data_IF_537066627196
#
_entry.id   IF_537066627196
#
_cell.length_a   1.000
_cell.length_b   1.000
_cell.length_c   1.000
_cell.angle_alpha   90.00
_cell.angle_beta   90.00
_cell.angle_gamma   90.00
#
_symmetry.space_group_name_H-M   'P 1'
#
loop_
_entity.id
_entity.type
_entity.pdbx_description
1 polymer ?
#
# COMPACT_ATOMS: atom_id res chain seq x y z
N UNK A 1 -17.13 -16.80 -0.62
CA UNK A 1 -18.38 -16.09 -0.52
C UNK A 1 -18.53 -16.17 -1.26
N UNK A 2 -20.47 -16.12 -0.54
CA UNK A 2 -21.78 -15.60 -1.13
C UNK A 2 -22.15 -14.30 -1.25
N UNK A 3 -22.83 -13.83 -1.94
CA UNK A 3 -23.34 -12.32 -1.57
C UNK A 3 -23.63 -11.73 -0.46
N UNK A 4 -24.32 -12.72 0.55
CA UNK A 4 -24.72 -12.02 1.99
C UNK A 4 -23.71 -12.36 2.72
N UNK A 5 -22.52 -12.90 2.44
CA UNK A 5 -21.25 -12.62 3.45
C UNK A 5 -20.27 -11.79 2.76
N UNK A 6 -20.18 -11.39 1.37
CA UNK A 6 -20.16 -9.99 1.01
C UNK A 6 -19.92 -8.78 1.57
N UNK A 7 -21.73 -8.94 1.86
CA UNK A 7 -22.58 -7.94 2.70
C UNK A 7 -22.34 -7.50 3.67
N UNK A 8 -21.64 -8.64 4.68
CA UNK A 8 -21.83 -8.71 5.93
C UNK A 8 -20.08 -8.45 6.18
N UNK A 9 -19.39 -9.04 5.35
CA UNK A 9 -17.49 -7.74 5.22
C UNK A 9 -17.71 -6.61 5.01
N UNK A 10 -18.68 -6.05 4.08
CA UNK A 10 -18.85 -4.76 3.63
C UNK A 10 -19.18 -3.57 5.05
N UNK A 11 -20.48 -4.11 5.63
CA UNK A 11 -21.15 -3.55 6.60
C UNK A 11 -20.08 -3.74 8.20
N UNK A 12 -19.07 -4.65 8.54
CA UNK A 12 -18.16 -4.67 9.01
C UNK A 12 -16.68 -3.82 8.81
N UNK A 13 -16.47 -3.61 7.98
CA UNK A 13 -15.63 -2.62 7.40
C UNK A 13 -16.04 -0.91 7.68
N UNK A 14 -17.94 -0.79 7.30
CA UNK A 14 -18.12 0.31 7.67
C UNK A 14 -18.48 0.67 9.26
N UNK A 15 -18.47 -0.37 10.12
CA UNK A 15 -18.65 -0.28 11.37
C UNK A 15 -17.39 0.27 11.73
N UNK A 16 -16.47 -0.45 11.46
CA UNK A 16 -14.86 -0.22 12.03
C UNK A 16 -14.45 1.16 12.02
N UNK A 17 -14.59 1.23 10.53
CA UNK A 17 -14.64 2.87 10.18
C UNK A 17 -15.42 4.11 11.12
N UNK A 18 -16.44 3.90 11.40
CA UNK A 18 -17.24 4.38 12.18
C UNK A 18 -16.87 4.36 13.41
N UNK A 19 -16.31 3.47 14.45
CA UNK A 19 -15.61 3.40 15.37
C UNK A 19 -14.25 3.89 15.84
N UNK A 20 -13.13 3.40 14.74
CA UNK A 20 -12.07 4.06 14.83
C UNK A 20 -12.20 5.84 14.17
N UNK A 21 -13.25 6.77 13.77
CA UNK A 21 -13.69 8.13 14.27
C UNK A 21 -13.90 8.07 15.01
N UNK A 22 -15.26 7.48 15.72
CA UNK A 22 -15.41 7.73 17.08
C UNK A 22 -14.61 7.53 18.19
N UNK A 23 -13.28 7.03 18.32
CA UNK A 23 -12.86 6.87 19.05
C UNK A 23 -11.27 7.96 18.89
N UNK A 24 -11.47 8.66 18.12
CA UNK A 24 -10.29 9.96 17.99
C UNK A 24 -9.25 9.26 16.77
N UNK A 25 -9.53 8.44 15.78
CA UNK A 25 -8.61 8.53 14.91
C UNK A 25 -8.50 9.63 13.85
N UNK A 26 -7.88 10.05 12.93
CA UNK A 26 -7.48 10.76 12.26
C UNK A 26 -7.83 10.66 10.91
N UNK A 27 -7.97 8.95 10.73
CA UNK A 27 -8.27 8.55 9.63
C UNK A 27 -7.98 6.98 10.10
N UNK A 28 -8.19 6.14 8.21
CA UNK A 28 -8.49 5.20 8.25
C UNK A 28 -7.36 4.10 6.92
N UNK A 29 -6.52 3.69 6.50
CA UNK A 29 -5.96 2.62 5.88
C UNK A 29 -6.75 1.05 5.78
N UNK A 30 -7.57 0.96 4.23
CA UNK A 30 -8.17 -0.14 4.13
C UNK A 30 -7.10 -1.06 3.43
N UNK A 31 -6.75 -2.09 3.51
CA UNK A 31 -5.69 -3.33 3.56
C UNK A 31 -6.14 -3.93 2.62
N UNK A 32 -5.95 -3.67 0.93
CA UNK A 32 -6.78 -4.12 -0.14
C UNK A 32 -5.06 -4.87 -0.54
N UNK A 33 -4.03 -5.12 -0.58
CA UNK A 33 -2.78 -5.73 -0.58
C UNK A 33 -2.25 -6.47 -0.69
N UNK A 34 -1.32 -7.67 -1.12
CA UNK A 34 -0.94 -8.62 -0.40
C UNK A 34 -1.37 -10.46 -0.44
N UNK A 35 -2.62 -10.17 -1.20
CA UNK A 35 -3.16 -11.72 -1.62
C UNK A 35 -4.29 -11.99 0.07
N UNK A 36 -4.55 -10.47 0.51
CA UNK A 36 -5.37 -10.95 1.79
C UNK A 36 -6.90 -10.48 1.28
N UNK A 37 -7.63 -10.60 2.00
CA UNK A 37 -9.05 -11.07 1.38
C UNK A 37 -9.23 -9.44 0.21
N UNK A 38 -9.25 -8.44 0.53
CA UNK A 38 -9.84 -7.52 -0.56
C UNK A 38 -9.11 -7.90 -2.23
N UNK A 39 -7.77 -8.39 -1.77
CA UNK A 39 -6.81 -8.22 -2.72
C UNK A 39 -7.36 -9.53 -3.62
N UNK A 40 -7.56 -10.88 -2.53
CA UNK A 40 -8.02 -11.73 -3.90
C UNK A 40 -9.46 -11.65 -4.60
N UNK A 41 -9.59 -10.45 -4.30
CA UNK A 41 -11.11 -10.22 -5.43
C UNK A 41 -10.51 -9.47 -6.20
N UNK A 42 -9.26 -9.00 -6.37
CA UNK A 42 -8.39 -8.13 -7.57
C UNK A 42 -8.06 -9.05 -8.64
N UNK A 43 -7.11 -10.28 -7.79
CA UNK A 43 -6.31 -11.11 -8.63
C UNK A 43 -7.08 -12.18 -9.47
N UNK A 44 -6.82 -12.33 -10.76
CA UNK A 44 -7.60 -13.14 -11.59
C UNK A 44 -7.63 -14.97 -11.39
N UNK A 45 -6.37 -14.76 -10.67
CA UNK A 45 -5.86 -16.73 -10.30
C UNK A 45 -6.90 -16.90 -9.09
N UNK A 46 -7.16 -16.00 -8.03
CA UNK A 46 -7.70 -16.06 -6.88
C UNK A 46 -9.01 -15.91 -7.09
N UNK A 47 -9.74 -14.97 -8.27
CA UNK A 47 -11.05 -14.50 -8.58
C UNK A 47 -11.95 -15.07 -9.38
N UNK A 48 -12.31 -16.57 -9.56
CA UNK A 48 -12.66 -17.53 -10.32
C UNK A 48 -14.06 -17.40 -10.61
N UNK A 49 -15.02 -16.45 -9.88
CA UNK A 49 -15.97 -15.76 -9.93
C UNK A 49 -17.00 -15.38 -11.69
N UNK A 50 -17.86 -15.98 -11.43
CA UNK A 50 -19.00 -16.03 -12.88
C UNK A 50 -19.97 -14.59 -12.00
N UNK A 51 -20.27 -14.22 -10.90
CA UNK A 51 -21.11 -13.20 -10.65
C UNK A 51 -20.94 -12.04 -11.22
N UNK A 52 -20.73 -10.77 -10.50
CA UNK A 52 -21.06 -9.06 -10.27
C UNK A 52 -19.59 -9.13 -9.87
N UNK A 53 -19.07 -9.53 -8.99
CA UNK A 53 -17.45 -9.41 -7.97
C UNK A 53 -16.23 -10.54 -9.13
N UNK A 54 -16.91 -10.96 -10.15
CA UNK A 54 -16.17 -11.24 -11.26
C UNK A 54 -15.63 -10.62 -12.52
N UNK A 55 -14.98 -11.19 -13.58
CA UNK A 55 -14.72 -10.69 -14.26
C UNK A 55 -13.36 -9.84 -15.20
N UNK A 56 -13.43 -8.75 -15.51
CA UNK A 56 -12.19 -8.26 -16.15
C UNK A 56 -11.55 -7.51 -14.76
N UNK A 57 -11.16 -6.32 -14.71
CA UNK A 57 -10.32 -5.66 -13.81
C UNK A 57 -10.96 -4.73 -13.42
N UNK A 58 -11.91 -4.44 -13.88
CA UNK A 58 -12.85 -3.33 -13.45
C UNK A 58 -14.47 -4.12 -12.50
N UNK A 59 -14.40 -5.38 -12.88
CA UNK A 59 -15.32 -5.97 -12.11
C UNK A 59 -14.89 -6.56 -11.04
N UNK A 60 -13.69 -7.17 -11.02
CA UNK A 60 -12.69 -7.01 -10.02
C UNK A 60 -12.78 -6.45 -8.65
N UNK A 61 -12.92 -4.73 -9.05
CA UNK A 61 -12.63 -4.34 -8.24
C UNK A 61 -13.96 -3.80 -6.94
N UNK A 62 -14.94 -4.40 -7.70
CA UNK A 62 -16.79 -4.20 -7.44
C UNK A 62 -16.70 -4.34 -5.50
N UNK A 63 -15.93 -5.32 -5.30
CA UNK A 63 -15.92 -5.94 -3.37
C UNK A 63 -15.21 -4.70 -2.81
N UNK A 64 -13.72 -3.88 -3.32
CA UNK A 64 -13.21 -2.76 -2.56
C UNK A 64 -14.31 -1.70 -2.58
N UNK A 65 -14.55 -0.95 -4.06
CA UNK A 65 -15.35 0.09 -4.06
C UNK A 65 -16.96 0.10 -3.06
N UNK A 66 -17.70 -1.45 -2.82
CA UNK A 66 -18.47 -1.55 -2.10
C UNK A 66 -17.72 -0.99 -0.40
N UNK A 67 -16.68 -1.54 0.15
CA UNK A 67 -16.57 -1.14 1.14
C UNK A 67 -15.66 0.03 1.48
N UNK A 68 -15.23 0.86 0.17
CA UNK A 68 -14.73 2.29 0.28
C UNK A 68 -16.03 2.92 0.48
N UNK A 69 -17.42 2.70 -0.45
CA UNK A 69 -18.47 3.33 -0.01
C UNK A 69 -18.79 3.25 1.55
N UNK A 70 -19.26 2.29 1.91
CA UNK A 70 -19.46 1.98 3.27
C UNK A 70 -18.85 2.80 4.01
N UNK A 71 -18.31 2.56 3.87
CA UNK A 71 -16.60 3.31 4.96
C UNK A 71 -16.75 4.60 4.63
N UNK A 72 -16.69 5.69 3.55
CA UNK A 72 -17.54 6.99 3.02
C UNK A 72 -18.34 7.20 3.38
N UNK A 73 -19.75 6.58 3.44
CA UNK A 73 -20.96 6.93 3.70
C UNK A 73 -20.71 6.99 5.41
N UNK A 74 -20.48 5.74 6.07
CA UNK A 74 -20.13 5.83 7.69
C UNK A 74 -19.37 7.36 8.18
N UNK A 75 -18.36 7.84 7.54
CA UNK A 75 -17.35 8.82 8.64
C UNK A 75 -17.49 10.05 8.04
N UNK A 76 -18.27 9.98 7.02
CA UNK A 76 -18.18 11.25 5.92
C UNK A 76 -17.52 11.67 5.59
N UNK A 77 -17.66 13.37 4.53
CA UNK A 77 -16.65 13.87 3.43
C UNK A 77 -15.05 13.98 4.39
N UNK A 78 -14.90 14.10 5.23
CA UNK A 78 -13.71 14.95 5.38
C UNK A 78 -13.32 13.98 6.69
N UNK A 79 -13.24 12.67 6.67
CA UNK A 79 -12.74 11.75 7.26
C UNK A 79 -11.37 10.56 5.98
N UNK A 80 -10.36 11.23 6.49
CA UNK A 80 -9.46 10.41 5.15
C UNK A 80 -9.50 8.57 5.15
N UNK A 81 -9.53 8.69 3.91
CA UNK A 81 -9.69 6.97 3.63
C UNK A 81 -8.53 6.71 2.78
N UNK A 82 -7.98 6.03 3.66
CA UNK A 82 -6.18 5.72 1.86
C UNK A 82 -7.01 4.33 2.30
N UNK A 83 -6.46 4.13 0.63
CA UNK A 83 -6.32 2.33 0.17
C UNK A 83 -4.94 1.76 -0.12
N UNK A 84 -4.59 0.77 0.90
CA UNK A 84 -3.32 0.29 0.07
C UNK A 84 -3.58 -0.79 -0.34
N UNK A 85 -2.67 -0.52 -1.18
CA UNK A 85 -2.68 -1.96 -2.77
C UNK A 85 -1.46 -2.46 -3.42
N UNK A 86 -1.04 -3.33 -3.67
CA UNK A 86 0.76 -3.99 -4.31
C UNK A 86 0.20 -4.44 -5.76
N UNK A 87 1.11 -4.48 -6.77
CA UNK A 87 0.73 -5.42 -7.69
C UNK A 87 1.24 -6.58 -7.36
N UNK A 88 2.41 -7.08 -6.74
CA UNK A 88 2.65 -8.34 -5.84
C UNK A 88 1.83 -8.89 -4.68
N UNK A 89 1.85 -10.16 -4.88
CA UNK A 89 1.00 -10.94 -4.11
C UNK A 89 1.85 -11.87 -3.04
N UNK A 90 1.83 -12.28 -1.88
CA UNK A 90 2.89 -13.00 -0.79
C UNK A 90 3.31 -14.56 -1.86
N UNK A 91 2.52 -15.05 -2.78
CA UNK A 91 2.67 -16.11 -3.55
C UNK A 91 1.94 -16.40 -4.79
N UNK A 92 2.45 -16.05 -5.83
CA UNK A 92 3.82 -15.51 -6.32
C UNK A 92 4.33 -14.13 -6.00
N UNK A 93 5.39 -14.11 -5.48
CA UNK A 93 5.99 -12.73 -5.65
C UNK A 93 5.98 -12.20 -7.09
N UNK A 94 5.96 -12.81 -8.09
CA UNK A 94 6.14 -12.15 -9.42
C UNK A 94 4.51 -11.90 -10.33
N UNK A 95 3.37 -11.99 -9.32
CA UNK A 95 2.34 -11.84 -9.30
C UNK A 95 2.40 -10.35 -10.17
N UNK A 96 1.20 -9.78 -11.43
CA UNK A 96 0.97 -8.79 -11.14
C UNK A 96 -0.45 -8.34 -11.12
N UNK A 97 -1.10 -6.95 -10.63
CA UNK A 97 -2.29 -7.02 -10.69
C UNK A 97 -2.66 -5.87 -12.27
N UNK A 98 -2.02 -5.40 -12.67
CA UNK A 98 -2.14 -4.83 -13.45
C UNK A 98 -0.95 -4.78 -14.95
N UNK A 99 -0.87 -5.04 -15.61
CA UNK A 99 0.85 -4.96 -16.75
C UNK A 99 1.10 -3.54 -17.58
N UNK A 100 0.18 -3.35 -17.46
CA UNK A 100 0.38 -1.70 -17.96
C UNK A 100 -0.75 -0.78 -17.64
N UNK A 101 0.18 0.64 -17.64
CA UNK A 101 -0.26 1.63 -17.29
C UNK A 101 -1.88 2.29 -17.58
N UNK A 102 -2.57 1.57 -18.32
CA UNK A 102 -3.85 1.90 -19.03
C UNK A 102 -5.30 0.55 -17.93
N UNK A 103 -4.16 -0.45 -17.61
CA UNK A 103 -4.92 -1.64 -16.93
C UNK A 103 -4.87 -0.95 -15.26
N UNK A 104 -3.36 -0.79 -15.26
CA UNK A 104 -3.52 0.47 -13.79
C UNK A 104 -5.08 1.54 -13.82
N UNK A 105 -4.64 2.34 -14.79
CA UNK A 105 -5.81 3.10 -14.42
C UNK A 105 -7.19 2.73 -14.13
N UNK A 106 -7.55 1.38 -15.28
CA UNK A 106 -8.67 0.86 -14.91
C UNK A 106 -9.16 0.08 -13.60
N UNK A 107 -7.81 0.26 -12.97
CA UNK A 107 -8.10 -0.74 -11.66
C UNK A 107 -8.62 0.50 -10.32
N UNK A 108 -7.81 1.69 -10.72
CA UNK A 108 -7.99 2.96 -10.07
C UNK A 108 -8.91 3.57 -9.78
N UNK A 109 -9.25 4.13 -11.39
CA UNK A 109 -10.57 4.50 -11.45
C UNK A 109 -11.81 4.68 -10.72
N UNK A 110 -12.48 2.88 -10.41
CA UNK A 110 -13.27 2.93 -9.77
C UNK A 110 -13.04 3.05 -8.18
N UNK A 111 -11.83 3.07 -7.53
CA UNK A 111 -11.87 3.17 -6.53
C UNK A 111 -11.47 4.91 -5.82
N UNK A 112 -11.02 5.73 -7.08
CA UNK A 112 -11.26 7.21 -6.58
C UNK A 112 -12.59 7.81 -6.54
N UNK A 113 -13.59 6.50 -7.56
CA UNK A 113 -14.92 7.29 -7.59
C UNK A 113 -15.99 7.14 -6.72
N UNK A 114 -15.01 5.71 -5.91
CA UNK A 114 -15.85 5.24 -4.71
C UNK A 114 -14.94 6.15 -3.42
N UNK A 115 -14.25 7.25 -3.45
CA UNK A 115 -14.07 8.09 -2.72
C UNK A 115 -13.13 7.64 -1.60
N UNK A 116 -12.07 7.44 -2.08
CA UNK A 116 -10.02 6.95 -1.83
C UNK A 116 -9.70 8.32 -1.77
N UNK A 117 -9.30 8.69 -0.59
CA UNK A 117 -8.28 10.06 -0.68
C UNK A 117 -6.76 10.07 -1.05
N UNK A 118 -6.07 9.15 -0.63
CA UNK A 118 -4.95 8.65 -0.53
C UNK A 118 -5.19 7.32 -0.75
N UNK A 119 -3.62 6.87 -1.62
CA UNK A 119 -3.08 5.53 -2.13
C UNK A 119 -1.81 5.16 -1.94
N UNK A 120 -1.59 4.00 -0.63
CA UNK A 120 -0.75 3.78 -0.57
C UNK A 120 -0.38 2.42 -1.29
N UNK A 121 1.07 2.82 -2.06
CA UNK A 121 1.31 1.88 -3.28
C UNK A 121 2.51 1.08 -2.13
N UNK A 122 1.91 -0.59 -1.86
CA UNK A 122 2.87 -1.30 -1.34
C UNK A 122 4.00 -1.30 -2.38
N UNK A 123 5.28 -1.63 -2.22
CA UNK A 123 6.32 -1.89 -3.55
C UNK A 123 7.23 -2.90 -2.39
N UNK A 124 8.19 -3.48 -3.27
CA UNK A 124 9.59 -4.59 -2.31
C UNK A 124 10.79 -3.54 -2.13
N UNK A 125 10.76 -2.26 -3.43
CA UNK A 125 12.04 -1.01 -3.27
C UNK A 125 11.62 -0.47 -4.30
N UNK A 126 11.56 0.85 -3.34
CA UNK A 126 10.89 2.12 -4.00
C UNK A 126 11.99 2.81 -5.23
N UNK A 127 12.78 2.13 -5.66
CA UNK A 127 13.63 2.88 -6.58
C UNK A 127 13.44 1.85 -7.87
N UNK A 128 12.74 0.66 -7.69
CA UNK A 128 12.22 -0.11 -9.11
C UNK A 128 10.88 0.39 -10.14
N UNK A 129 11.54 0.55 -11.23
CA UNK A 129 10.38 1.36 -12.44
C UNK A 129 8.74 0.02 -12.36
N UNK A 130 7.73 0.69 -12.05
CA UNK A 130 6.62 0.27 -12.80
C UNK A 130 6.68 -0.85 -14.04
N UNK A 131 6.50 0.08 -14.94
CA UNK A 131 6.73 -0.33 -16.32
C UNK A 131 8.05 0.10 -17.11
N UNK A 132 7.95 -0.82 -18.65
CA UNK A 132 9.12 -0.09 -18.96
C UNK A 132 9.12 0.69 -19.87
N UNK A 133 9.96 1.66 -19.99
CA UNK A 133 10.09 2.85 -20.77
C UNK A 133 9.80 3.75 -19.83
N UNK A 134 9.55 3.80 -18.45
CA UNK A 134 9.63 5.09 -17.53
C UNK A 134 10.26 4.41 -16.23
N UNK A 135 10.73 5.94 -15.58
CA UNK A 135 11.40 5.54 -14.79
C UNK A 135 10.62 5.54 -13.18
N UNK A 136 9.44 6.16 -13.68
CA UNK A 136 7.83 6.07 -12.36
C UNK A 136 8.47 4.60 -11.42
N UNK A 137 8.22 4.35 -10.08
CA UNK A 137 7.23 3.57 -9.28
C UNK A 137 5.83 3.49 -9.26
N UNK A 138 5.50 2.90 -8.53
CA UNK A 138 4.02 2.53 -8.56
C UNK A 138 3.32 3.88 -7.94
N UNK A 139 4.34 4.33 -6.79
CA UNK A 139 3.66 5.04 -6.53
C UNK A 139 3.37 6.42 -7.73
N UNK A 140 4.56 6.56 -8.13
CA UNK A 140 4.76 8.11 -9.29
C UNK A 140 3.68 7.80 -10.82
N UNK A 141 3.07 6.34 -11.06
CA UNK A 141 2.11 6.63 -11.89
C UNK A 141 0.64 6.03 -11.48
N UNK A 142 1.09 6.07 -9.96
CA UNK A 142 -1.00 5.93 -9.53
C UNK A 142 -1.36 7.73 -9.29
N UNK A 143 -0.04 8.71 -8.67
CA UNK A 143 -0.14 9.93 -8.69
C UNK A 143 -0.35 10.68 -9.79
N UNK A 144 0.30 10.08 -11.37
CA UNK A 144 0.46 10.38 -12.20
C UNK A 144 -1.30 10.17 -12.58
N UNK A 145 -1.86 8.73 -12.28
CA UNK A 145 -3.06 8.09 -13.03
C UNK A 145 -4.04 9.45 -12.53
N UNK A 146 -4.09 9.11 -10.97
CA UNK A 146 -4.95 9.22 -10.40
C UNK A 146 -5.41 10.97 -9.83
N UNK A 147 -4.32 11.77 -9.58
CA UNK A 147 -4.53 12.90 -8.97
C UNK A 147 -4.20 12.92 -7.82
N UNK A 148 -4.27 12.12 -7.14
CA UNK A 148 -4.67 11.41 -5.64
C UNK A 148 -3.00 11.92 -4.63
N UNK A 149 -3.09 11.96 -3.65
CA UNK A 149 -1.78 11.59 -2.81
C UNK A 149 -1.70 10.42 -2.71
N UNK A 150 -0.11 10.62 -2.92
CA UNK A 150 0.13 8.50 -2.48
C UNK A 150 1.30 8.74 -1.87
N UNK A 151 1.42 7.46 -0.97
CA UNK A 151 2.36 6.77 -0.29
C UNK A 151 3.57 5.83 -0.64
N UNK A 152 4.69 6.45 -1.02
CA UNK A 152 5.41 5.19 -1.21
C UNK A 152 6.28 4.23 -0.23
N UNK A 153 6.55 3.23 -0.56
CA UNK A 153 6.98 1.79 0.73
C UNK A 153 7.91 1.05 0.21
N UNK A 154 8.94 0.71 0.08
CA UNK A 154 9.95 -0.63 -0.11
C UNK A 154 11.46 -0.39 0.12
N UNK A 155 12.14 -0.48 1.44
CA UNK A 155 13.20 -1.08 1.41
C UNK A 155 13.76 0.86 1.74
N UNK A 156 13.02 1.84 2.13
CA UNK A 156 14.03 3.00 2.73
C UNK A 156 14.81 2.96 3.45
N UNK A 157 16.09 3.58 3.60
CA UNK A 157 16.87 3.39 4.26
C UNK A 157 17.91 2.27 4.31
N UNK A 158 17.43 0.90 3.33
CA UNK A 158 18.17 -0.55 3.48
C UNK A 158 18.34 -1.40 2.21
N UNK A 159 19.59 -1.71 2.19
CA UNK A 159 20.05 -2.25 1.07
C UNK A 159 19.58 -3.77 1.08
N UNK A 160 18.36 -4.22 1.50
CA UNK A 160 17.91 -5.60 1.18
C UNK A 160 16.05 -5.39 1.58
N UNK A 161 15.35 -6.41 0.86
CA UNK A 161 13.77 -6.26 0.37
C UNK A 161 13.54 -6.89 1.90
N UNK A 162 12.30 -6.99 2.22
CA UNK A 162 11.56 -7.70 3.30
C UNK A 162 11.43 -9.25 3.02
N UNK A 163 11.69 -9.64 1.59
CA UNK A 163 11.72 -11.34 1.67
C UNK A 163 12.89 -11.68 2.10
N UNK A 164 13.86 -11.44 2.22
CA UNK A 164 15.34 -11.41 2.35
C UNK A 164 15.26 -12.33 3.93
N UNK A 165 14.60 -11.20 4.87
CA UNK A 165 14.50 -11.28 6.41
C UNK A 165 13.57 -12.47 6.58
N UNK A 166 12.67 -12.68 5.75
CA UNK A 166 11.58 -13.78 5.90
C UNK A 166 12.04 -15.07 5.48
N UNK A 167 12.87 -15.33 4.23
CA UNK A 167 13.33 -16.59 3.33
C UNK A 167 14.52 -17.07 4.19
N UNK A 168 15.22 -16.32 4.65
CA UNK A 168 17.05 -16.26 5.13
C UNK A 168 17.16 -15.63 6.30
N UNK A 169 16.41 -14.91 7.10
CA UNK A 169 16.24 -14.54 8.13
C UNK A 169 17.66 -13.22 8.16
N UNK A 170 18.07 -13.14 7.33
CA UNK A 170 19.17 -11.63 7.02
C UNK A 170 18.69 -10.30 7.50
N UNK A 171 19.31 -9.39 8.11
CA UNK A 171 19.58 -7.85 8.00
C UNK A 171 20.01 -7.34 7.38
N UNK A 172 19.66 -6.23 7.24
CA UNK A 172 19.68 -5.25 6.87
C UNK A 172 20.99 -4.07 6.75
N UNK A 173 21.63 -3.48 6.42
CA UNK A 173 22.47 -2.42 6.49
C UNK A 173 21.85 -0.64 6.17
N UNK A 174 22.14 -0.30 6.71
CA UNK A 174 21.72 1.27 6.64
C UNK A 174 22.36 1.77 5.07
N UNK A 175 21.45 2.35 4.50
CA UNK A 175 22.03 2.83 2.99
C UNK A 175 21.59 4.55 2.85
N UNK A 176 22.31 4.87 2.13
CA UNK A 176 21.16 6.85 1.88
C UNK A 176 20.40 6.68 1.45
N UNK A 177 19.77 7.87 1.07
CA UNK A 177 18.03 7.82 1.08
C UNK A 177 18.13 9.24 -0.07
N UNK A 178 19.06 9.65 -0.27
CA UNK A 178 19.68 10.29 -1.55
C UNK A 178 18.60 10.30 -2.97
N UNK A 179 18.17 9.09 -3.50
CA UNK A 179 17.34 8.87 -4.61
C UNK A 179 15.79 8.83 -4.30
N UNK A 180 15.77 8.76 -2.86
CA UNK A 180 14.18 8.77 -2.47
C UNK A 180 14.29 10.03 -2.08
N UNK A 181 15.04 10.85 -1.86
CA UNK A 181 14.78 12.46 -1.59
C UNK A 181 14.75 13.23 -3.08
N UNK A 182 15.17 13.21 -4.00
CA UNK A 182 15.22 13.65 -5.22
C UNK A 182 13.78 13.02 -6.36
N UNK A 183 13.24 11.94 -5.97
CA UNK A 183 12.00 11.48 -5.97
C UNK A 183 11.10 12.62 -5.77
N UNK A 184 10.81 12.72 -4.33
CA UNK A 184 10.47 13.82 -3.59
C UNK A 184 10.31 14.85 -3.90
N UNK A 185 11.45 15.13 -4.45
CA UNK A 185 11.67 16.65 -4.57
C UNK A 185 11.08 16.91 -6.22
N UNK A 186 11.13 15.69 -7.29
CA UNK A 186 10.43 15.57 -8.27
C UNK A 186 8.93 15.24 -8.46
N UNK A 187 8.33 15.45 -7.19
CA UNK A 187 7.08 15.20 -7.08
C UNK A 187 6.49 14.06 -7.42
N UNK A 188 7.27 12.65 -7.20
CA UNK A 188 7.01 11.47 -7.90
C UNK A 188 5.85 11.03 -6.75
N UNK A 189 5.73 11.47 -5.61
CA UNK A 189 4.77 11.03 -4.67
C UNK A 189 4.66 11.68 -3.65
N UNK A 190 3.90 11.66 -2.47
CA UNK A 190 3.90 12.83 -1.60
C UNK A 190 4.17 12.01 -0.39
N UNK A 191 4.00 11.20 0.11
CA UNK A 191 4.83 10.20 1.25
C UNK A 191 5.60 9.45 1.53
N UNK A 192 6.16 9.14 2.11
CA UNK A 192 6.62 8.03 2.72
C UNK A 192 6.07 6.68 3.80
N UNK A 193 6.59 5.71 3.66
CA UNK A 193 5.54 4.66 4.54
C UNK A 193 7.34 4.03 4.81
N UNK A 194 7.50 3.81 6.08
CA UNK A 194 8.89 3.04 6.66
C UNK A 194 8.79 2.17 7.41
N UNK A 195 9.23 1.27 7.46
CA UNK A 195 8.69 -0.13 8.02
C UNK A 195 9.63 -0.61 8.90
N UNK A 196 11.14 -1.17 8.55
CA UNK A 196 11.70 -2.15 9.73
C UNK A 196 13.05 -0.91 9.74
N UNK A 197 13.15 -0.26 9.06
CA UNK A 197 14.68 1.00 10.14
C UNK A 197 13.79 1.73 11.39
N UNK A 198 12.49 1.49 11.10
CA UNK A 198 12.03 2.67 12.29
C UNK A 198 11.46 1.30 13.30
N UNK A 199 11.33 0.32 12.80
CA UNK A 199 11.62 -0.88 14.03
C UNK A 199 12.56 -1.08 15.08
N UNK A 200 13.80 -0.86 14.33
CA UNK A 200 15.13 -1.11 14.92
C UNK A 200 15.65 0.47 15.82
N UNK A 201 14.95 1.41 14.84
CA UNK A 201 15.54 2.81 15.60
C UNK A 201 14.33 3.69 15.11
N UNK A 202 13.48 4.21 16.61
CA UNK A 202 12.32 4.67 16.88
C UNK A 202 12.76 6.34 16.71
N UNK A 203 14.26 6.62 16.54
CA UNK A 203 14.06 8.16 16.20
C UNK A 203 14.85 7.85 14.43
N UNK A 204 15.11 7.09 13.92
CA UNK A 204 15.24 7.54 12.73
C UNK A 204 15.07 8.16 11.68
N UNK A 205 13.80 8.83 11.94
CA UNK A 205 13.21 10.08 11.52
C UNK A 205 13.86 10.97 11.76
N UNK A 206 14.02 11.21 12.93
CA UNK A 206 14.82 12.52 13.46
C UNK A 206 15.82 12.34 13.45
N UNK A 207 17.06 11.14 12.99
CA UNK A 207 18.26 10.90 13.04
C UNK A 207 18.66 11.51 11.56
N UNK A 208 17.69 11.19 10.30
CA UNK A 208 18.33 11.85 8.99
C UNK A 208 17.37 13.02 9.01
N UNK A 209 16.71 13.92 9.85
CA UNK A 209 16.38 15.21 9.79
C UNK A 209 17.53 15.86 10.20
N UNK A 210 18.09 15.47 11.26
CA UNK A 210 19.21 16.40 12.03
C UNK A 210 20.92 15.71 11.20
N UNK A 211 20.62 15.36 10.23
CA UNK A 211 21.75 14.79 9.67
C UNK A 211 23.02 13.54 10.11
N UNK A 212 22.17 13.06 11.41
CA UNK A 212 23.55 11.82 12.36
C UNK A 212 22.75 10.95 11.77
N UNK A 213 22.83 10.69 10.68
CA UNK A 213 23.24 9.41 9.85
C UNK A 213 23.91 8.24 10.39
N UNK A 214 24.76 8.63 10.28
CA UNK A 214 26.18 7.40 11.45
C UNK A 214 25.70 6.86 12.82
N UNK A 215 24.63 7.27 13.14
CA UNK A 215 24.17 6.81 13.90
C UNK A 215 23.22 5.85 13.74
N UNK A 216 22.10 5.64 12.88
CA UNK A 216 21.77 4.97 12.62
C UNK A 216 21.70 3.47 12.72
N UNK A 217 20.79 2.66 13.20
CA UNK A 217 20.86 1.11 13.81
C UNK A 217 20.67 0.06 12.15
N UNK A 218 21.38 -0.66 11.69
CA UNK A 218 20.97 -1.55 11.06
C UNK A 218 20.02 -2.61 11.36
N UNK A 219 19.17 -2.99 10.86
CA UNK A 219 17.94 -3.76 11.01
C UNK A 219 18.94 -5.24 10.94
N UNK A 220 18.49 -5.92 11.94
CA UNK A 220 18.65 -6.79 12.75
C UNK A 220 17.19 -8.14 12.78
N UNK A 221 17.67 -9.14 12.75
CA UNK A 221 16.75 -10.68 13.18
C UNK A 221 16.24 -10.15 14.51
N UNK A 222 17.05 -9.77 15.10
CA UNK A 222 16.78 -9.92 17.08
C UNK A 222 16.22 -8.40 17.01
N UNK A 223 15.60 -7.58 16.44
CA UNK A 223 15.31 -6.35 16.42
C UNK A 223 13.76 -6.67 16.07
N UNK A 224 13.36 -7.64 15.07
CA UNK A 224 12.00 -8.36 14.78
C UNK A 224 11.19 -8.67 16.21
N UNK A 225 12.17 -9.15 17.76
CA UNK A 225 11.68 -9.72 18.81
C UNK A 225 11.33 -9.05 19.81
N UNK A 226 12.10 -7.51 19.85
CA UNK A 226 11.46 -6.39 20.68
C UNK A 226 11.05 -5.39 20.54
N UNK A 227 9.92 -4.65 21.12
CA UNK A 227 9.01 -4.00 21.17
C UNK A 227 9.54 -2.90 21.96
N UNK A 228 9.82 -1.61 21.49
CA UNK A 228 10.44 -0.51 22.49
C UNK A 228 9.24 0.18 23.04
#
# INVERSE_FOLDING_TARGET
MTKNEIDMVVDAFAQGAADAQRIGFDGIELHGAHGYLIDQFFWEQTNQRKDEYGGGIVERTRFAVEIVKACRDAVGPDFPIIFRFSQWKIRPFTAKLAYTPDELAQFLSPLVDAGVDVFHCSTRRFWEPEFEGSSLNLAGWTKKITGKPVITVGSVGLDSEFLSFFAEGKGAQNVNIDGLIERLEQDEFDLVAIGRALLVDPAWAAKIRDGSVDELLPFTKEASKVLF
#
